data_IF_308385518955
#
_entry.id   IF_308385518955
#
_cell.length_a   1.000
_cell.length_b   1.000
_cell.length_c   1.000
_cell.angle_alpha   90.00
_cell.angle_beta   90.00
_cell.angle_gamma   90.00
#
_symmetry.space_group_name_H-M   'P 1'
#
loop_
_entity.id
_entity.type
_entity.pdbx_description
1 polymer ?
#
# COMPACT_ATOMS: atom_id res chain seq x y z
N UNK A 1 10.35 -43.96 -70.13
CA UNK A 1 11.44 -44.73 -69.36
C UNK A 1 11.99 -44.00 -68.17
N UNK A 2 11.39 -44.50 -66.64
CA UNK A 2 12.44 -43.62 -65.87
C UNK A 2 13.64 -44.33 -65.56
N UNK A 3 14.82 -43.87 -65.29
CA UNK A 3 14.86 -43.93 -63.00
C UNK A 3 15.23 -43.22 -62.60
N UNK A 4 15.13 -42.16 -61.73
CA UNK A 4 14.75 -42.51 -60.45
C UNK A 4 16.28 -42.78 -59.74
N UNK A 5 16.19 -42.28 -58.58
CA UNK A 5 17.08 -41.96 -57.29
C UNK A 5 18.66 -41.19 -57.55
N UNK A 6 18.26 -40.17 -56.43
CA UNK A 6 18.45 -39.73 -55.06
C UNK A 6 20.05 -40.18 -55.00
N UNK A 7 20.92 -38.69 -54.29
CA UNK A 7 21.72 -38.61 -53.54
C UNK A 7 22.07 -36.93 -53.44
N UNK A 8 22.23 -35.31 -52.56
CA UNK A 8 22.19 -35.87 -51.20
C UNK A 8 22.71 -34.18 -50.80
N UNK A 9 22.11 -33.34 -49.82
CA UNK A 9 22.64 -32.43 -49.03
C UNK A 9 22.94 -31.00 -49.87
N UNK A 10 22.17 -29.80 -49.53
CA UNK A 10 22.58 -29.32 -48.65
C UNK A 10 22.73 -27.86 -48.67
N UNK A 11 21.10 -27.97 -47.12
CA UNK A 11 20.62 -26.62 -46.72
C UNK A 11 21.05 -24.95 -46.56
N UNK A 12 21.06 -24.02 -47.44
CA UNK A 12 21.42 -22.65 -46.89
C UNK A 12 19.67 -21.67 -46.72
N UNK A 13 19.06 -22.48 -45.65
CA UNK A 13 17.63 -21.66 -45.27
C UNK A 13 18.61 -20.14 -44.23
N UNK A 14 18.62 -19.20 -45.52
CA UNK A 14 18.82 -17.98 -45.10
C UNK A 14 18.31 -17.45 -44.25
N UNK A 15 17.98 -17.57 -42.82
CA UNK A 15 17.23 -16.86 -41.39
C UNK A 15 18.35 -15.61 -41.91
N UNK A 16 17.38 -14.57 -42.23
CA UNK A 16 17.97 -12.92 -42.11
C UNK A 16 17.03 -12.76 -40.25
N UNK A 17 18.22 -12.68 -39.62
CA UNK A 17 18.01 -12.12 -38.10
C UNK A 17 18.25 -11.06 -38.29
N UNK A 18 17.02 -10.60 -38.67
CA UNK A 18 16.43 -8.58 -38.39
C UNK A 18 16.98 -8.53 -36.70
N UNK A 19 18.37 -8.21 -36.13
CA UNK A 19 18.32 -7.45 -35.16
C UNK A 19 17.73 -6.60 -34.74
N UNK A 20 16.76 -6.78 -33.17
CA UNK A 20 15.72 -5.61 -33.54
C UNK A 20 17.03 -4.25 -33.58
N UNK A 21 16.97 -3.45 -34.16
CA UNK A 21 17.14 -2.52 -34.36
C UNK A 21 16.18 -1.48 -33.37
N UNK A 22 17.15 -1.12 -31.92
CA UNK A 22 16.87 -0.34 -31.36
C UNK A 22 15.91 1.11 -31.94
N UNK A 23 14.87 0.94 -32.11
CA UNK A 23 13.83 2.18 -32.77
C UNK A 23 13.97 2.80 -31.66
N UNK A 24 14.15 3.70 -31.45
CA UNK A 24 14.11 4.49 -29.99
C UNK A 24 12.55 4.70 -29.77
N UNK A 25 12.15 3.63 -28.87
CA UNK A 25 10.70 3.00 -28.36
C UNK A 25 10.52 4.62 -27.49
N UNK A 26 9.24 5.36 -28.24
CA UNK A 26 8.80 6.70 -27.20
C UNK A 26 8.59 6.03 -26.17
N UNK A 27 9.43 6.28 -24.56
CA UNK A 27 8.56 6.14 -23.55
C UNK A 27 7.33 6.46 -23.21
N UNK A 28 6.44 5.45 -22.93
CA UNK A 28 4.70 5.51 -22.61
C UNK A 28 4.33 5.73 -21.50
N UNK A 29 5.06 4.90 -20.90
CA UNK A 29 4.96 4.67 -19.20
C UNK A 29 6.10 4.91 -17.89
N UNK A 30 5.81 5.30 -17.33
CA UNK A 30 6.99 5.06 -15.64
C UNK A 30 6.33 4.88 -14.64
N UNK A 31 6.46 3.83 -13.90
CA UNK A 31 6.56 3.23 -12.66
C UNK A 31 7.94 3.50 -11.99
N UNK A 32 7.44 3.93 -10.21
CA UNK A 32 8.15 3.53 -9.18
C UNK A 32 7.84 3.01 -8.09
N UNK A 33 8.76 2.02 -7.72
CA UNK A 33 8.85 1.16 -6.27
C UNK A 33 9.87 1.63 -5.53
N UNK A 34 9.98 1.18 -4.08
CA UNK A 34 10.71 1.02 -3.05
C UNK A 34 11.23 -0.02 -2.88
N UNK A 35 12.32 -0.44 -2.78
CA UNK A 35 12.93 -1.86 -2.29
C UNK A 35 13.85 -1.74 -1.10
N UNK A 36 13.29 -2.07 -0.14
CA UNK A 36 14.06 -2.20 1.27
C UNK A 36 15.57 -2.83 0.82
N UNK A 37 16.58 -2.70 1.54
CA UNK A 37 17.36 -3.32 1.43
C UNK A 37 17.93 -3.77 2.83
N UNK A 38 18.94 -4.94 2.72
CA UNK A 38 19.23 -5.67 4.43
C UNK A 38 20.13 -4.72 5.13
N UNK A 39 20.94 -3.86 4.86
CA UNK A 39 21.13 -2.95 5.63
C UNK A 39 20.60 -1.90 6.08
N UNK A 40 18.91 -1.82 5.84
CA UNK A 40 18.35 -0.73 6.55
C UNK A 40 17.80 0.59 5.38
N UNK A 41 19.19 0.07 4.18
CA UNK A 41 18.30 1.27 3.30
C UNK A 41 17.70 1.48 2.57
N UNK A 42 17.19 2.32 2.05
CA UNK A 42 16.22 1.82 0.75
C UNK A 42 16.64 2.27 -0.40
N UNK A 43 16.05 1.47 -1.79
CA UNK A 43 16.62 1.94 -2.97
C UNK A 43 15.25 2.41 -3.75
N UNK A 44 15.29 3.01 -4.26
CA UNK A 44 14.02 3.36 -5.50
C UNK A 44 14.60 2.85 -6.98
N UNK A 45 13.44 2.42 -7.15
CA UNK A 45 13.82 1.60 -8.93
C UNK A 45 12.56 2.15 -9.37
N UNK A 46 13.21 2.95 -10.57
CA UNK A 46 12.05 3.18 -11.80
C UNK A 46 12.22 2.54 -13.27
N UNK A 47 10.87 2.13 -13.38
CA UNK A 47 10.85 1.34 -14.61
C UNK A 47 10.19 1.98 -15.25
N UNK A 48 10.95 2.13 -17.33
CA UNK A 48 10.31 3.06 -17.71
C UNK A 48 10.06 1.88 -19.43
N UNK A 49 9.00 1.92 -19.74
CA UNK A 49 8.04 1.38 -20.74
C UNK A 49 7.18 1.88 -21.81
N UNK A 50 7.51 1.29 -22.94
CA UNK A 50 6.89 1.65 -24.03
C UNK A 50 5.11 1.16 -23.66
N UNK A 51 4.38 1.88 -24.85
CA UNK A 51 3.41 1.19 -24.76
C UNK A 51 2.66 0.05 -24.93
N UNK A 52 3.39 -1.02 -25.71
CA UNK A 52 3.43 -2.21 -25.78
C UNK A 52 4.40 -3.32 -24.56
N UNK A 53 4.79 -2.33 -23.53
CA UNK A 53 5.29 -3.18 -22.39
C UNK A 53 6.53 -3.26 -22.85
N UNK A 54 7.51 -3.06 -23.51
CA UNK A 54 8.60 -3.28 -23.68
C UNK A 54 9.85 -2.37 -23.12
N UNK A 55 10.63 -2.65 -22.23
CA UNK A 55 11.88 -1.76 -21.15
C UNK A 55 12.39 -0.59 -22.34
N UNK A 56 11.72 0.47 -22.18
CA UNK A 56 13.16 1.47 -22.84
C UNK A 56 14.46 2.25 -22.06
N UNK A 57 15.64 1.36 -22.82
CA UNK A 57 16.73 1.98 -22.44
C UNK A 57 17.34 3.23 -22.96
N UNK A 58 18.11 3.91 -22.02
CA UNK A 58 18.84 5.12 -22.08
C UNK A 58 17.97 6.75 -22.06
N UNK A 59 16.71 6.13 -21.36
CA UNK A 59 16.10 7.39 -21.21
C UNK A 59 16.53 8.32 -19.89
N UNK A 60 16.63 9.55 -19.40
CA UNK A 60 16.98 10.36 -18.59
C UNK A 60 15.68 9.93 -17.14
N UNK A 61 16.06 10.09 -16.01
CA UNK A 61 14.77 9.73 -15.18
C UNK A 61 15.02 10.75 -14.10
N UNK A 62 14.46 11.77 -13.67
CA UNK A 62 15.27 12.34 -12.97
C UNK A 62 13.86 12.41 -11.53
N UNK A 63 15.23 12.16 -10.37
CA UNK A 63 14.08 11.67 -8.91
C UNK A 63 14.13 13.16 -7.99
N UNK A 64 12.98 13.25 -7.49
CA UNK A 64 12.34 14.06 -6.65
C UNK A 64 11.70 13.70 -5.17
N UNK A 65 12.21 14.43 -4.18
CA UNK A 65 11.31 14.12 -3.01
C UNK A 65 10.89 15.86 -3.02
N UNK A 66 9.59 15.54 -2.23
CA UNK A 66 8.59 16.77 -1.54
C UNK A 66 9.33 16.86 0.44
N UNK A 67 9.95 17.96 0.32
CA UNK A 67 10.47 18.57 1.13
C UNK A 67 9.21 19.72 1.74
N UNK A 68 9.41 20.41 2.86
CA UNK A 68 8.90 21.07 3.73
C UNK A 68 8.81 22.43 2.42
N UNK A 69 10.22 22.79 2.09
CA UNK A 69 10.63 24.03 0.70
C UNK A 69 10.25 23.53 0.18
N UNK A 70 9.32 22.55 -0.68
CA UNK A 70 9.32 22.31 -2.10
C UNK A 70 9.54 20.92 -2.88
N UNK A 71 10.00 20.59 -3.82
CA UNK A 71 10.53 19.66 -4.88
C UNK A 71 11.76 19.69 -4.59
N UNK A 72 12.68 18.94 -4.20
CA UNK A 72 13.90 19.12 -3.76
C UNK A 72 14.77 17.56 -5.10
N UNK A 73 15.81 18.01 -6.48
CA UNK A 73 16.22 17.23 -6.69
C UNK A 73 17.10 16.24 -6.59
N UNK A 74 16.96 14.88 -6.15
CA UNK A 74 17.76 14.19 -5.43
C UNK A 74 18.86 13.39 -6.55
N UNK A 75 18.27 13.05 -7.76
CA UNK A 75 19.26 12.88 -8.51
C UNK A 75 18.85 12.15 -10.17
N UNK A 76 19.90 12.09 -11.37
CA UNK A 76 19.31 11.80 -12.61
C UNK A 76 19.96 10.53 -13.01
N UNK A 77 19.30 9.97 -13.43
CA UNK A 77 19.67 8.16 -13.60
C UNK A 77 18.75 7.82 -14.63
N UNK A 78 20.01 7.70 -16.20
CA UNK A 78 19.71 7.03 -17.06
C UNK A 78 19.20 5.39 -17.12
N UNK A 79 17.88 5.02 -17.44
CA UNK A 79 17.77 3.97 -17.88
C UNK A 79 18.35 2.78 -18.47
N UNK A 80 19.08 1.82 -17.46
CA UNK A 80 20.41 0.70 -18.30
C UNK A 80 19.26 -0.16 -19.21
N UNK A 81 19.79 -1.34 -19.82
CA UNK A 81 19.19 -2.08 -20.82
C UNK A 81 17.86 -2.66 -20.49
N UNK A 82 18.11 -2.96 -19.15
CA UNK A 82 16.20 -3.56 -18.93
C UNK A 82 15.45 -2.58 -18.60
N UNK A 83 15.13 -1.11 -18.97
CA UNK A 83 14.58 0.00 -18.87
C UNK A 83 14.28 0.44 -17.44
N UNK A 84 15.76 0.09 -16.32
CA UNK A 84 15.15 0.59 -15.24
C UNK A 84 16.16 1.23 -14.89
N UNK A 85 15.83 2.40 -14.00
CA UNK A 85 16.85 3.17 -13.14
C UNK A 85 16.96 2.91 -12.03
N UNK A 86 17.84 3.10 -10.92
CA UNK A 86 17.74 2.91 -9.90
C UNK A 86 19.15 4.29 -9.00
N UNK A 87 18.40 4.38 -7.90
CA UNK A 87 19.13 5.34 -6.99
C UNK A 87 18.99 5.16 -5.09
N UNK A 88 20.03 5.01 -4.42
CA UNK A 88 20.05 5.01 -2.91
C UNK A 88 19.65 5.78 -2.79
N UNK A 89 18.66 5.68 -1.50
CA UNK A 89 18.36 6.48 -0.92
C UNK A 89 18.78 6.84 0.59
N UNK A 90 19.52 7.84 0.71
CA UNK A 90 20.45 7.95 2.08
C UNK A 90 19.39 8.84 3.10
N UNK A 91 19.00 8.91 4.14
CA UNK A 91 18.66 9.69 4.96
C UNK A 91 17.21 10.60 4.67
N UNK A 92 16.87 10.07 3.98
CA UNK A 92 14.88 10.93 3.60
C UNK A 92 14.50 10.67 4.93
N UNK A 93 13.35 11.97 5.49
CA UNK A 93 12.31 11.76 7.00
C UNK A 93 11.81 10.45 6.30
N UNK A 94 10.48 9.86 6.67
CA UNK A 94 9.99 8.85 7.33
C UNK A 94 8.27 8.80 6.13
N UNK A 95 8.46 10.23 6.00
CA UNK A 95 6.95 10.95 5.09
C UNK A 95 7.57 11.72 4.10
N UNK A 96 7.68 11.13 3.63
CA UNK A 96 8.85 11.70 1.97
C UNK A 96 8.10 11.24 0.59
N UNK A 97 7.00 11.99 -0.21
CA UNK A 97 6.45 12.13 -1.35
C UNK A 97 7.72 11.52 -2.47
N UNK A 98 7.89 10.96 -3.20
CA UNK A 98 9.10 10.74 -4.04
C UNK A 98 8.41 10.83 -5.28
N UNK A 99 9.02 11.18 -6.53
CA UNK A 99 8.44 11.35 -7.88
C UNK A 99 9.49 10.89 -8.70
N UNK A 100 9.49 10.36 -9.69
CA UNK A 100 10.17 10.01 -10.73
C UNK A 100 9.67 10.70 -12.06
N UNK A 101 10.76 11.71 -13.06
CA UNK A 101 10.27 12.15 -14.06
C UNK A 101 10.73 11.50 -15.58
N UNK A 102 10.48 11.61 -16.53
CA UNK A 102 10.91 11.00 -17.23
C UNK A 102 11.19 12.52 -18.74
N UNK A 103 11.95 12.79 -19.42
CA UNK A 103 12.31 14.02 -20.00
C UNK A 103 12.16 15.16 -19.67
N UNK A 104 12.48 16.25 -20.42
CA UNK A 104 12.54 17.50 -19.70
C UNK A 104 11.11 18.07 -20.09
N UNK A 105 10.33 18.62 -18.88
CA UNK A 105 9.46 19.02 -18.78
C UNK A 105 8.01 17.45 -18.81
N UNK A 106 8.09 17.42 -17.39
CA UNK A 106 6.68 16.34 -16.67
C UNK A 106 5.99 15.63 -17.60
N UNK A 107 6.60 15.32 -18.82
CA UNK A 107 5.80 14.37 -19.78
C UNK A 107 5.49 13.10 -19.46
N UNK A 108 5.93 11.93 -18.54
CA UNK A 108 5.69 11.36 -17.56
C UNK A 108 6.43 11.41 -16.39
N UNK A 109 5.03 11.39 -15.35
CA UNK A 109 5.97 10.99 -13.84
C UNK A 109 5.19 9.69 -13.45
N UNK A 110 5.93 9.40 -12.24
CA UNK A 110 5.20 7.79 -11.29
C UNK A 110 5.77 8.64 -9.60
N UNK A 111 4.81 9.07 -9.03
CA UNK A 111 4.69 9.53 -7.77
C UNK A 111 4.29 8.19 -6.70
N UNK A 112 5.38 7.96 -5.89
CA UNK A 112 5.61 7.18 -4.68
C UNK A 112 5.44 7.93 -3.61
N UNK A 113 4.42 7.65 -2.61
CA UNK A 113 4.56 7.97 -0.84
C UNK A 113 5.52 7.02 -0.50
N UNK A 114 6.45 7.18 0.27
CA UNK A 114 7.42 6.28 0.91
C UNK A 114 6.77 6.26 2.15
N UNK A 115 5.82 5.40 2.32
CA UNK A 115 5.28 4.96 3.66
C UNK A 115 5.94 4.23 3.98
N UNK A 116 6.23 3.80 5.62
CA UNK A 116 6.66 3.33 6.24
C UNK A 116 6.29 1.42 5.95
N UNK A 117 7.18 0.49 6.10
CA UNK A 117 6.64 -0.77 6.50
C UNK A 117 6.77 -0.31 7.41
N UNK A 118 5.29 -0.54 8.60
CA UNK A 118 5.03 0.47 9.83
C UNK A 118 6.06 -0.06 11.03
N UNK A 119 6.58 1.13 11.51
CA UNK A 119 7.73 0.61 12.13
C UNK A 119 6.95 0.05 13.90
N UNK A 120 5.30 0.14 13.68
CA UNK A 120 4.41 -0.03 14.56
C UNK A 120 4.15 -1.50 14.38
N UNK A 121 4.49 -2.67 13.64
CA UNK A 121 4.77 -3.82 14.17
C UNK A 121 4.53 -3.62 15.49
N UNK A 122 3.56 -4.40 16.06
CA UNK A 122 3.47 -4.22 17.23
C UNK A 122 4.54 -4.20 18.32
N UNK A 123 5.32 -2.73 18.99
CA UNK A 123 6.09 -2.72 19.54
C UNK A 123 5.42 -2.93 20.83
N UNK A 124 5.71 -4.05 21.06
CA UNK A 124 5.48 -4.76 22.66
C UNK A 124 6.68 -4.07 23.19
N UNK A 125 5.75 -2.64 23.90
CA UNK A 125 6.19 -1.81 25.02
C UNK A 125 7.59 -2.84 26.50
N UNK A 126 8.30 -2.59 26.49
CA UNK A 126 9.16 -3.98 27.12
C UNK A 126 8.62 -2.94 28.59
N UNK A 127 8.04 -3.98 29.31
CA UNK A 127 6.97 -4.04 30.75
C UNK A 127 5.37 -4.38 30.31
N UNK A 128 4.82 -4.22 29.13
CA UNK A 128 3.79 -4.50 28.58
C UNK A 128 2.89 -6.00 29.31
N UNK A 129 4.16 -7.22 28.58
CA UNK A 129 4.00 -8.27 28.83
C UNK A 129 4.18 -8.44 30.45
N UNK A 130 4.91 -7.42 31.48
CA UNK A 130 5.26 -7.39 32.58
C UNK A 130 3.53 -6.87 33.35
N UNK A 131 3.23 -5.79 32.95
CA UNK A 131 2.29 -5.43 33.36
C UNK A 131 0.86 -6.72 33.26
N UNK A 132 0.88 -7.29 32.10
CA UNK A 132 0.22 -8.58 32.08
C UNK A 132 0.07 -9.76 32.49
N UNK A 133 1.12 -10.11 33.41
CA UNK A 133 1.66 -11.11 34.26
C UNK A 133 1.38 -10.68 35.72
N UNK A 134 1.58 -9.56 35.46
CA UNK A 134 1.64 -8.55 37.13
C UNK A 134 0.24 -8.24 37.47
N UNK A 135 -0.82 -7.88 36.75
CA UNK A 135 -1.98 -7.56 36.98
C UNK A 135 -2.69 -9.05 36.15
N UNK A 136 -3.16 -9.95 37.29
CA UNK A 136 -4.18 -10.67 36.54
C UNK A 136 -5.76 -10.05 37.30
N UNK A 137 -5.93 -9.08 36.53
CA UNK A 137 -7.14 -7.55 36.70
C UNK A 137 -7.88 -8.50 35.34
N UNK A 138 -8.71 -9.05 35.60
CA UNK A 138 -9.77 -9.87 34.76
C UNK A 138 -10.37 -9.02 34.52
N UNK A 139 -10.76 -8.95 33.41
CA UNK A 139 -11.70 -7.68 32.48
C UNK A 139 -12.04 -6.67 33.11
N UNK A 140 -11.87 -5.39 33.72
CA UNK A 140 -12.94 -4.69 34.92
C UNK A 140 -14.34 -4.30 33.99
N UNK A 141 -14.51 -5.02 32.67
CA UNK A 141 -15.77 -5.33 31.67
C UNK A 141 -16.16 -6.29 32.41
N UNK A 142 -17.30 -6.57 33.49
CA UNK A 142 -17.85 -8.04 33.53
C UNK A 142 -18.82 -7.55 32.61
N UNK A 143 -18.43 -8.54 31.59
CA UNK A 143 -20.16 -8.88 30.72
C UNK A 143 -21.74 -9.54 31.37
N UNK A 144 -21.79 -9.15 32.78
CA UNK A 144 -22.53 -8.76 33.71
C UNK A 144 -22.59 -8.02 34.33
N UNK A 145 -23.61 -6.67 33.73
CA UNK A 145 -23.89 -5.57 35.22
C UNK A 145 -23.79 -6.48 36.91
N UNK A 146 -23.20 -5.30 37.54
CA UNK A 146 -23.47 -5.42 38.96
C UNK A 146 -25.12 -5.70 39.15
N UNK A 147 -25.20 -6.64 40.42
CA UNK A 147 -26.21 -7.12 40.69
C UNK A 147 -27.09 -6.00 41.57
N UNK A 148 -26.57 -5.18 42.11
CA UNK A 148 -26.94 -3.36 42.49
C UNK A 148 -27.47 -2.89 41.41
N UNK A 149 -27.17 -2.69 40.32
CA UNK A 149 -27.62 -2.19 38.97
C UNK A 149 -28.80 -3.05 38.27
N UNK A 150 -29.12 -4.25 38.43
CA UNK A 150 -30.75 -4.83 38.07
C UNK A 150 -31.43 -4.74 39.38
N UNK A 151 -30.76 -4.71 40.60
CA UNK A 151 -31.42 -4.22 42.09
C UNK A 151 -32.54 -2.88 41.56
N UNK A 152 -31.66 -1.53 41.36
CA UNK A 152 -32.23 -0.68 41.42
C UNK A 152 -32.82 -0.40 40.05
N UNK A 153 -32.74 -0.98 39.19
CA UNK A 153 -33.38 -1.06 38.13
C UNK A 153 -34.88 -1.81 38.46
N UNK A 154 -34.92 -2.81 38.71
CA UNK A 154 -35.88 -3.58 39.34
C UNK A 154 -36.95 -2.61 40.50
N UNK A 155 -36.48 -2.01 41.44
CA UNK A 155 -37.27 -0.79 42.38
C UNK A 155 -37.70 0.18 41.25
N UNK A 156 -36.89 0.52 40.19
CA UNK A 156 -37.08 1.92 39.46
C UNK A 156 -38.76 1.06 38.77
N UNK A 157 -38.55 0.29 38.57
CA UNK A 157 -39.71 -0.31 37.02
C UNK A 157 -40.69 -0.86 37.93
N UNK A 158 -40.66 -1.16 39.23
CA UNK A 158 -41.75 -1.51 40.32
C UNK A 158 -42.44 -0.03 40.37
N UNK A 159 -41.77 1.05 41.08
CA UNK A 159 -42.41 2.29 41.01
C UNK A 159 -43.63 2.73 39.88
N UNK A 160 -42.34 2.88 38.62
CA UNK A 160 -43.25 3.58 37.43
C UNK A 160 -44.45 2.34 36.92
N UNK A 161 -44.35 1.26 37.30
CA UNK A 161 -45.62 0.34 37.06
C UNK A 161 -46.73 0.87 37.82
N UNK A 162 -46.37 1.17 39.39
CA UNK A 162 -47.40 1.18 40.16
C UNK A 162 -48.05 2.71 39.98
N UNK A 163 -47.65 3.48 39.58
CA UNK A 163 -48.11 5.15 39.55
C UNK A 163 -48.05 4.93 37.70
N UNK A 164 -48.33 4.01 36.90
CA UNK A 164 -48.96 3.55 35.64
C UNK A 164 -50.44 3.21 35.52
N UNK A 165 -50.20 2.26 36.91
CA UNK A 165 -51.25 1.61 37.05
C UNK A 165 -52.41 2.44 38.14
N UNK A 166 -52.09 3.28 39.07
CA UNK A 166 -52.89 4.11 39.10
C UNK A 166 -53.53 5.23 38.74
N UNK A 167 -52.85 6.01 37.68
CA UNK A 167 -53.13 6.74 36.48
C UNK A 167 -54.01 5.87 35.60
N UNK A 168 -54.39 4.72 35.16
CA UNK A 168 -54.96 4.02 34.55
C UNK A 168 -56.37 3.81 35.12
N UNK A 169 -55.96 3.43 36.31
CA UNK A 169 -57.14 3.27 37.45
C UNK A 169 -57.76 4.68 37.60
N UNK A 170 -57.72 5.70 37.51
CA UNK A 170 -58.15 7.13 37.69
C UNK A 170 -59.01 7.26 36.39
N UNK A 171 -58.18 7.30 35.29
CA UNK A 171 -58.72 7.07 33.55
C UNK A 171 -60.33 6.69 33.78
N UNK A 172 -59.80 5.03 34.15
CA UNK A 172 -61.15 3.83 34.01
C UNK A 172 -62.29 4.80 35.08
N UNK A 173 -62.15 5.13 36.19
CA UNK A 173 -63.16 5.48 37.07
C UNK A 173 -63.88 6.67 36.23
N UNK A 174 -62.84 7.59 35.79
CA UNK A 174 -63.74 8.98 35.66
C UNK A 174 -64.12 8.51 33.84
N UNK A 175 -64.08 7.36 33.28
CA UNK A 175 -65.23 6.89 32.20
C UNK A 175 -66.05 6.21 32.33
N UNK A 176 -66.49 5.38 33.66
CA UNK A 176 -67.55 5.04 34.45
C UNK A 176 -68.25 5.88 35.38
N UNK A 177 -67.83 7.10 35.26
CA UNK A 177 -69.03 8.11 36.12
C UNK A 177 -69.13 9.53 34.89
#
# INVERSE_FOLDING_TARGET
>A
MRPLRSLVLLCVLLVAASAPTAEAAEPAGISLVTQAQADGSRRLVASVKDAAGTPVPGTAVTFLARTAFGWLKLAEVDTGADGTASFALSGLPAYTEVQARVGEGAALQAGLLLALPDPRGPQRRPGLDVLSRMSPQPGFISPYPPVQILFVAALLGGIWTTYAYLVWLLIRIRRAS
#
